data_IF_463971328327
#
_entry.id   IF_463971328327
#
_cell.length_a   1.000
_cell.length_b   1.000
_cell.length_c   1.000
_cell.angle_alpha   90.00
_cell.angle_beta   90.00
_cell.angle_gamma   90.00
#
_symmetry.space_group_name_H-M   'P 1'
#
loop_
_entity.id
_entity.type
_entity.pdbx_description
1 polymer ?
#
# COMPACT_ATOMS: atom_id res chain seq x y z
N UNK A 1 11.20 8.52 -1.05
CA UNK A 1 9.65 7.69 -2.27
C UNK A 1 9.77 6.32 -1.89
N UNK A 2 8.91 5.49 -1.94
CA UNK A 2 8.48 4.30 -1.85
C UNK A 2 8.23 3.18 -3.13
N UNK A 3 8.96 2.58 -4.14
CA UNK A 3 8.30 2.20 -5.34
C UNK A 3 7.38 0.82 -4.72
N UNK A 4 6.07 1.12 -5.53
CA UNK A 4 4.77 0.22 -5.24
C UNK A 4 4.72 -1.15 -6.11
N UNK A 5 4.32 -1.75 -6.35
CA UNK A 5 3.80 -2.89 -7.11
C UNK A 5 2.46 -2.73 -7.08
N UNK A 6 1.31 -2.63 -8.06
CA UNK A 6 -0.11 -2.72 -7.60
C UNK A 6 -0.39 -3.89 -8.83
N UNK A 7 -1.40 -4.93 -8.02
CA UNK A 7 -1.47 -5.73 -9.44
C UNK A 7 -3.07 -6.35 -9.00
N UNK A 8 -3.72 -6.71 -9.99
CA UNK A 8 -4.94 -7.09 -9.92
C UNK A 8 -5.45 -8.73 -10.84
N UNK A 9 -6.23 -9.18 -11.03
CA UNK A 9 -6.50 -9.96 -11.85
C UNK A 9 -6.13 -10.44 -12.79
N UNK A 10 -5.82 -9.30 -13.50
CA UNK A 10 -5.92 -9.04 -15.30
C UNK A 10 -4.47 -8.32 -15.71
N UNK A 11 -3.58 -7.54 -15.17
CA UNK A 11 -2.75 -6.56 -14.90
C UNK A 11 -1.72 -6.10 -13.80
N UNK A 12 -1.07 -5.45 -14.05
CA UNK A 12 0.18 -5.12 -13.23
C UNK A 12 0.61 -3.85 -13.54
N UNK A 13 0.43 -2.98 -12.29
CA UNK A 13 1.37 -1.60 -12.75
C UNK A 13 2.72 -1.12 -11.40
N UNK A 14 3.31 -0.23 -11.79
CA UNK A 14 4.14 0.09 -10.69
C UNK A 14 3.70 1.97 -10.45
N UNK A 15 3.50 1.96 -9.17
CA UNK A 15 3.73 3.94 -8.83
C UNK A 15 4.34 3.71 -7.89
N UNK A 16 4.55 5.27 -7.36
CA UNK A 16 5.69 5.86 -6.56
C UNK A 16 4.66 6.32 -5.30
N UNK A 17 4.76 6.29 -4.39
CA UNK A 17 4.02 6.96 -3.22
C UNK A 17 4.82 7.63 -2.32
N UNK A 18 4.47 8.66 -2.16
CA UNK A 18 5.27 9.18 -0.66
C UNK A 18 4.65 9.11 0.27
N UNK A 19 5.77 8.30 1.34
CA UNK A 19 5.34 7.96 2.19
C UNK A 19 6.30 8.51 3.42
N UNK A 20 5.42 8.63 4.81
CA UNK A 20 6.79 8.75 5.74
C UNK A 20 7.30 7.12 6.61
N UNK A 21 8.42 7.89 7.22
CA UNK A 21 8.89 5.97 7.21
C UNK A 21 8.11 5.16 8.09
N UNK A 22 7.56 6.37 9.66
CA UNK A 22 6.62 5.42 10.33
C UNK A 22 5.40 5.25 10.50
N UNK A 23 4.89 5.47 9.01
CA UNK A 23 3.17 5.40 8.94
C UNK A 23 2.81 4.05 9.16
N UNK A 24 1.70 3.92 9.81
CA UNK A 24 1.27 2.20 9.16
C UNK A 24 0.68 1.88 8.27
N UNK A 25 0.19 0.73 8.02
CA UNK A 25 -0.42 0.35 6.73
C UNK A 25 -1.77 0.31 6.70
N UNK A 26 -2.25 0.90 8.01
CA UNK A 26 -3.15 0.97 7.71
C UNK A 26 -3.58 3.05 7.46
N UNK A 27 -2.84 3.77 7.14
CA UNK A 27 -2.33 4.92 7.02
C UNK A 27 -2.13 4.97 5.69
N UNK A 28 -1.54 4.32 5.26
CA UNK A 28 -0.75 3.54 3.86
C UNK A 28 -2.18 3.37 2.85
N UNK A 29 -3.14 2.51 3.72
CA UNK A 29 -4.54 2.75 2.78
C UNK A 29 -5.28 3.60 2.26
N UNK A 30 -5.41 4.21 3.44
CA UNK A 30 -6.07 5.36 3.53
C UNK A 30 -5.70 6.66 2.39
N UNK A 31 -4.25 6.35 2.62
CA UNK A 31 -3.01 7.53 1.69
C UNK A 31 -4.03 7.36 -0.03
N UNK A 32 -3.72 5.59 -0.51
CA UNK A 32 -3.93 4.79 -1.26
C UNK A 32 -5.49 5.21 -2.04
N UNK A 33 -6.34 5.15 -1.09
CA UNK A 33 -7.65 5.24 -1.64
C UNK A 33 -7.78 7.00 -1.76
N UNK A 34 -7.34 7.73 -0.77
CA UNK A 34 -7.85 9.16 -1.57
C UNK A 34 -7.33 9.46 -2.59
N UNK A 35 -5.60 8.76 -2.85
CA UNK A 35 -5.27 9.22 -3.93
C UNK A 35 -5.86 8.60 -5.01
N UNK A 36 -6.42 7.17 -5.14
CA UNK A 36 -6.13 6.51 -6.40
C UNK A 36 -7.89 5.57 -6.44
N UNK A 37 -8.70 6.00 -5.18
CA UNK A 37 -9.86 5.51 -5.10
C UNK A 37 -10.06 3.96 -4.36
N UNK A 38 -9.08 3.45 -4.36
CA UNK A 38 -9.31 2.28 -4.14
C UNK A 38 -9.34 1.89 -2.59
N UNK A 39 -10.34 1.13 -2.45
CA UNK A 39 -11.33 1.32 -0.59
C UNK A 39 -10.13 0.24 0.13
N UNK A 40 -10.15 0.47 1.05
CA UNK A 40 -9.12 0.31 2.42
C UNK A 40 -9.01 -1.56 2.41
N UNK A 41 -10.54 -1.71 2.51
CA UNK A 41 -10.84 -2.89 2.77
C UNK A 41 -10.08 -4.27 1.32
N UNK A 42 -10.05 -3.15 0.25
CA UNK A 42 -9.84 -4.05 -0.66
C UNK A 42 -8.24 -4.23 -1.34
N UNK A 43 -7.97 -3.37 0.12
CA UNK A 43 -6.47 -3.15 -0.38
C UNK A 43 -5.65 -4.26 0.43
N UNK A 44 -4.43 -5.25 -0.11
CA UNK A 44 -3.34 -6.35 0.73
C UNK A 44 -1.85 -5.60 0.04
N UNK A 45 -1.33 -5.42 1.34
CA UNK A 45 -0.08 -5.07 0.83
C UNK A 45 1.12 -6.02 1.70
N UNK A 46 1.94 -6.44 0.45
CA UNK A 46 3.28 -7.41 0.69
C UNK A 46 4.29 -6.89 0.62
N UNK A 47 5.31 -6.80 2.25
CA UNK A 47 6.57 -5.99 1.45
C UNK A 47 7.22 -7.33 1.43
N UNK A 48 8.22 -7.40 0.92
CA UNK A 48 9.22 -8.40 1.19
C UNK A 48 8.30 -10.01 0.58
N UNK A 49 8.21 -10.79 1.72
CA UNK A 49 7.14 -12.04 1.93
C UNK A 49 6.09 -12.19 2.37
N UNK A 50 6.05 -10.85 3.71
CA UNK A 50 4.90 -10.93 4.03
C UNK A 50 3.15 -9.49 3.79
N UNK A 51 2.42 -10.93 4.08
CA UNK A 51 0.85 -10.02 3.95
C UNK A 51 1.61 -9.11 5.62
N UNK A 52 0.63 -7.99 5.42
CA UNK A 52 1.11 -6.98 6.48
C UNK A 52 -0.32 -6.39 6.90
N UNK A 53 -0.38 -6.73 8.04
CA UNK A 53 -1.37 -6.20 8.78
C UNK A 53 -1.64 -4.32 9.23
N UNK A 54 -2.40 -3.53 9.24
CA UNK A 54 -2.71 -2.59 9.07
C UNK A 54 -2.11 -1.64 10.57
N UNK A 55 -1.57 -2.16 11.57
CA UNK A 55 -0.49 -2.03 12.92
C UNK A 55 0.68 -1.93 12.27
N UNK A 56 0.99 -3.01 11.06
CA UNK A 56 2.38 -2.97 11.13
C UNK A 56 2.93 -1.57 10.50
N UNK A 57 4.14 -0.99 11.20
CA UNK A 57 4.52 0.28 10.83
C UNK A 57 5.61 -0.07 9.49
N UNK A 58 5.99 0.81 8.54
CA UNK A 58 6.67 0.44 7.14
C UNK A 58 8.05 0.51 7.72
N UNK A 59 8.46 1.07 8.20
CA UNK A 59 9.99 1.08 8.84
C UNK A 59 10.09 -0.33 9.80
#
# INVERSE_FOLDING_TARGET
SMPVGVEDATSSASITLRVQPHITIGTLKEQVFREYGFHPLVQRWIIGQSLCSDGRSLG
#
